data_IF_946631830826
#
_entry.id   IF_946631830826
#
_cell.length_a   1.000
_cell.length_b   1.000
_cell.length_c   1.000
_cell.angle_alpha   90.00
_cell.angle_beta   90.00
_cell.angle_gamma   90.00
#
_symmetry.space_group_name_H-M   'P 1'
#
loop_
_entity.id
_entity.type
_entity.pdbx_description
1 polymer ?
#
# COMPACT_ATOMS: atom_id res chain seq x y z
N UNK A 1 -0.83 3.00 25.85
CA UNK A 1 -0.68 4.10 24.74
C UNK A 1 0.78 4.66 24.60
N UNK A 2 0.64 4.82 22.66
CA UNK A 2 2.18 5.55 22.27
C UNK A 2 1.89 7.18 22.44
N UNK A 3 3.04 7.78 22.77
CA UNK A 3 3.60 8.82 23.43
C UNK A 3 3.03 10.02 22.16
N UNK A 4 2.71 11.11 22.44
CA UNK A 4 2.15 12.40 21.89
C UNK A 4 2.84 12.57 20.41
N UNK A 5 4.32 12.32 20.58
CA UNK A 5 5.80 12.68 19.82
C UNK A 5 5.30 11.15 18.90
N UNK A 6 5.26 9.70 19.28
CA UNK A 6 5.05 8.80 18.60
C UNK A 6 4.08 8.81 17.31
N UNK A 7 3.01 9.48 17.93
CA UNK A 7 1.77 9.37 17.44
C UNK A 7 1.97 10.46 15.90
N UNK A 8 2.62 11.83 16.44
CA UNK A 8 2.88 12.75 14.99
C UNK A 8 3.94 11.97 14.18
N UNK A 9 4.73 11.35 14.41
CA UNK A 9 5.85 10.78 13.29
C UNK A 9 5.32 9.18 12.70
N UNK A 10 4.19 8.85 13.23
CA UNK A 10 3.66 7.78 12.38
C UNK A 10 2.51 8.31 11.54
N UNK A 11 2.05 9.58 11.98
CA UNK A 11 1.00 10.39 10.85
C UNK A 11 2.28 11.33 9.76
N UNK A 12 2.84 11.76 10.01
CA UNK A 12 4.00 12.20 8.78
C UNK A 12 4.63 10.86 8.21
N UNK A 13 5.27 9.80 8.34
CA UNK A 13 5.22 8.50 8.12
C UNK A 13 4.59 8.41 7.13
N UNK A 14 3.27 8.01 7.44
CA UNK A 14 1.86 7.80 6.51
C UNK A 14 1.64 8.45 5.70
N UNK A 15 1.81 9.81 6.16
CA UNK A 15 1.17 11.00 5.00
C UNK A 15 2.31 10.43 3.64
N UNK A 16 3.41 10.60 3.88
CA UNK A 16 4.52 10.98 3.12
C UNK A 16 4.52 9.04 2.45
N UNK A 17 3.82 8.14 2.62
CA UNK A 17 3.51 6.87 2.27
C UNK A 17 2.61 6.96 1.41
N UNK A 18 1.53 7.39 1.59
CA UNK A 18 0.25 7.80 1.41
C UNK A 18 0.38 8.51 -0.65
N UNK A 19 1.29 9.53 0.19
CA UNK A 19 1.22 10.27 -0.97
C UNK A 19 1.78 9.77 -2.27
N UNK A 20 2.98 9.28 -2.34
CA UNK A 20 3.88 8.38 -2.64
C UNK A 20 3.23 7.21 -3.42
N UNK A 21 2.07 6.15 -2.77
CA UNK A 21 1.24 5.49 -3.49
C UNK A 21 0.43 5.95 -4.30
N UNK A 22 0.00 6.67 -3.78
CA UNK A 22 -1.41 7.80 -4.71
C UNK A 22 -0.57 7.88 -5.86
N UNK A 23 0.68 8.69 -6.12
CA UNK A 23 1.20 9.22 -7.44
C UNK A 23 1.47 7.52 -8.02
N UNK A 24 2.21 6.73 -7.28
CA UNK A 24 2.57 5.10 -8.39
C UNK A 24 0.83 4.63 -8.96
N UNK A 25 0.15 4.87 -8.02
CA UNK A 25 -1.23 4.17 -8.68
C UNK A 25 -1.17 4.84 -9.65
N UNK A 26 -1.54 6.40 -10.10
CA UNK A 26 -1.64 7.21 -11.23
C UNK A 26 -0.53 7.09 -11.98
N UNK A 27 0.51 6.94 -11.87
CA UNK A 27 1.60 6.50 -13.01
C UNK A 27 1.48 5.33 -13.32
N UNK A 28 1.04 4.18 -13.15
CA UNK A 28 0.91 2.72 -13.36
C UNK A 28 -0.48 2.77 -14.34
N UNK A 29 -1.77 3.08 -13.70
CA UNK A 29 -2.66 3.75 -14.67
C UNK A 29 -2.63 4.35 -15.78
N UNK A 30 -1.58 5.50 -15.94
CA UNK A 30 -1.41 6.36 -17.12
C UNK A 30 -0.52 5.79 -18.36
N UNK A 31 0.47 4.85 -17.71
CA UNK A 31 1.36 4.03 -18.28
C UNK A 31 0.59 2.94 -18.77
N UNK A 32 -0.81 2.37 -17.93
CA UNK A 32 -1.22 0.63 -19.02
C UNK A 32 -1.93 1.51 -19.57
N UNK A 33 -2.48 2.64 -19.78
CA UNK A 33 -3.71 2.98 -20.73
C UNK A 33 -2.80 3.54 -22.23
N UNK A 34 -1.21 4.12 -21.93
CA UNK A 34 -0.86 4.05 -23.45
C UNK A 34 -0.02 3.02 -23.42
N UNK A 35 0.36 2.01 -23.33
CA UNK A 35 0.97 0.89 -23.39
C UNK A 35 0.43 -0.09 -24.34
N UNK A 36 1.55 -0.10 -25.94
CA UNK A 36 0.89 -0.43 -26.85
C UNK A 36 0.80 -1.79 -26.52
N UNK A 37 1.75 -2.56 -25.61
CA UNK A 37 1.65 -4.06 -25.57
C UNK A 37 0.71 -4.67 -23.96
N UNK A 38 -0.55 -5.25 -24.93
CA UNK A 38 -1.65 -6.10 -24.03
C UNK A 38 -0.71 -6.67 -22.05
N UNK A 39 0.50 -7.45 -22.47
CA UNK A 39 0.96 -7.36 -21.68
C UNK A 39 1.94 -6.49 -20.42
N UNK A 40 2.39 -5.61 -21.18
CA UNK A 40 2.73 -4.55 -20.44
C UNK A 40 1.35 -3.38 -20.21
N UNK A 41 0.11 -3.22 -20.59
CA UNK A 41 -0.61 -2.91 -19.92
C UNK A 41 -1.09 -3.41 -18.70
N UNK A 42 -1.13 -5.07 -18.88
CA UNK A 42 -2.02 -5.61 -17.56
C UNK A 42 -1.30 -5.96 -16.47
N UNK A 43 0.46 -5.99 -16.77
CA UNK A 43 1.45 -5.50 -15.58
C UNK A 43 1.12 -3.99 -14.87
N UNK A 44 0.82 -3.42 -15.58
CA UNK A 44 1.20 -1.90 -14.90
C UNK A 44 -0.33 -2.06 -14.26
N UNK A 45 -1.38 -2.51 -14.96
CA UNK A 45 -3.09 -2.31 -14.06
C UNK A 45 -2.56 -2.91 -13.15
N UNK A 46 -2.36 -4.34 -13.26
CA UNK A 46 -1.96 -5.45 -11.72
C UNK A 46 -1.52 -4.18 -10.58
N UNK A 47 0.07 -3.77 -11.28
CA UNK A 47 0.73 -2.72 -9.88
C UNK A 47 0.00 -1.41 -9.75
N UNK A 48 -0.81 -1.32 -10.16
CA UNK A 48 -1.51 0.06 -9.79
C UNK A 48 -2.54 -0.33 -8.32
N UNK A 49 -3.34 -1.74 -8.86
CA UNK A 49 -4.25 -2.25 -8.46
C UNK A 49 -3.88 -2.73 -6.68
N UNK A 50 -2.39 -3.43 -6.94
CA UNK A 50 -2.07 -3.80 -5.75
C UNK A 50 -1.19 -2.98 -4.53
N UNK A 51 -0.82 -1.98 -5.19
CA UNK A 51 -0.67 -0.70 -4.47
C UNK A 51 -1.15 0.46 -3.80
N UNK A 52 -2.89 0.80 -4.64
CA UNK A 52 -3.82 0.62 -3.86
C UNK A 52 -4.39 -0.21 -2.81
N UNK A 53 -4.29 -1.37 -2.83
CA UNK A 53 -4.99 -2.59 -1.83
C UNK A 53 -4.02 -2.21 -0.60
N UNK A 54 -2.45 -2.22 -0.87
CA UNK A 54 -1.43 -2.15 0.04
C UNK A 54 -1.63 -0.35 0.83
N UNK A 55 -2.13 0.49 0.12
CA UNK A 55 -2.12 1.94 0.77
C UNK A 55 -3.52 1.75 1.50
N UNK A 56 -4.94 1.31 1.07
CA UNK A 56 -6.27 0.47 2.03
C UNK A 56 -5.90 0.52 3.10
N UNK A 57 -4.57 -0.94 3.07
CA UNK A 57 -4.53 -1.70 4.25
C UNK A 57 -3.76 -0.88 5.35
N UNK A 58 -2.62 -0.39 4.76
CA UNK A 58 -1.89 0.84 5.74
C UNK A 58 -3.06 1.84 5.92
N UNK A 59 -3.74 2.42 5.25
CA UNK A 59 -4.40 3.16 6.56
C UNK A 59 -5.33 2.51 6.97
N UNK A 60 -6.19 2.01 7.15
CA UNK A 60 -6.62 0.60 8.47
C UNK A 60 -5.83 0.41 9.40
N UNK A 61 -4.18 0.10 9.28
CA UNK A 61 -3.57 -0.21 10.50
C UNK A 61 -2.99 0.73 10.77
N UNK A 62 -3.14 2.03 10.13
CA UNK A 62 -2.85 3.31 11.18
C UNK A 62 -3.95 3.99 12.07
N UNK A 63 -4.84 3.55 11.51
CA UNK A 63 -5.84 4.09 12.01
C UNK A 63 -6.57 3.35 13.30
N UNK A 64 -5.92 2.16 13.64
CA UNK A 64 -6.25 0.93 14.29
C UNK A 64 -5.35 1.47 15.67
N UNK A 65 -4.16 1.71 15.41
CA UNK A 65 -2.84 2.59 16.02
C UNK A 65 -2.93 3.62 16.29
N UNK A 66 -3.56 4.45 16.39
CA UNK A 66 -4.43 6.17 16.52
C UNK A 66 -5.32 5.61 17.79
N UNK A 67 -6.22 4.45 17.32
CA UNK A 67 -7.03 4.46 18.68
C UNK A 67 -6.63 4.67 20.13
N UNK A 68 -7.86 5.63 20.83
CA UNK A 68 -7.08 5.27 21.98
C UNK A 68 -7.36 4.25 22.87
N UNK A 69 -8.37 3.36 22.67
CA UNK A 69 -8.50 2.03 22.58
C UNK A 69 -7.71 1.06 22.42
N UNK A 70 -6.51 1.30 21.26
CA UNK A 70 -5.56 0.29 21.02
C UNK A 70 -5.46 -1.03 21.76
N UNK A 71 -4.93 -0.47 23.00
CA UNK A 71 -4.63 -1.81 23.64
C UNK A 71 -5.87 -3.07 23.62
N UNK A 72 -7.42 -2.48 23.65
CA UNK A 72 -8.27 -3.36 23.35
C UNK A 72 -8.47 -4.27 22.19
N UNK A 73 -7.85 -3.49 21.08
CA UNK A 73 -7.69 -4.11 19.84
C UNK A 73 -6.59 -4.32 19.32
N UNK A 74 -5.84 -5.25 20.50
CA UNK A 74 -4.58 -6.07 19.98
C UNK A 74 -4.70 -7.05 18.55
N UNK A 75 -5.62 -7.95 18.91
CA UNK A 75 -6.23 -8.99 17.56
C UNK A 75 -5.88 -8.26 16.37
N UNK A 76 -7.31 -7.36 16.26
CA UNK A 76 -7.12 -6.80 14.95
C UNK A 76 -6.31 -5.74 14.15
N UNK A 77 -5.22 -5.49 15.59
CA UNK A 77 -3.72 -4.94 14.92
C UNK A 77 -3.26 -5.55 14.25
N UNK A 78 -2.89 -7.55 15.65
CA UNK A 78 -2.16 -8.58 14.96
C UNK A 78 -3.00 -8.81 13.22
N UNK A 79 -3.95 -8.78 13.22
CA UNK A 79 -4.65 -8.95 12.23
C UNK A 79 -4.29 -8.26 11.24
N UNK A 80 -4.23 -6.63 11.03
CA UNK A 80 -4.27 -5.56 10.14
C UNK A 80 -2.37 -5.70 9.89
N UNK A 81 -1.77 -6.14 10.74
CA UNK A 81 -0.57 -6.15 10.03
C UNK A 81 -0.43 -7.35 9.39
N UNK A 82 -0.67 -8.74 9.63
CA UNK A 82 -0.56 -9.97 8.45
C UNK A 82 -1.22 -9.16 7.28
N UNK A 83 -2.40 -8.37 7.26
CA UNK A 83 -2.99 -7.87 5.86
C UNK A 83 -2.12 -7.30 5.58
N UNK A 84 -1.66 -6.14 6.12
CA UNK A 84 -0.54 -5.52 5.19
C UNK A 84 0.69 -6.17 4.56
N UNK A 85 1.12 -7.17 5.44
CA UNK A 85 2.21 -7.94 5.30
C UNK A 85 2.34 -8.79 4.15
N UNK A 86 0.87 -9.11 3.48
CA UNK A 86 0.30 -10.14 2.47
C UNK A 86 0.18 -8.79 1.43
N UNK A 87 -0.45 -7.83 1.57
CA UNK A 87 -0.39 -6.89 0.87
C UNK A 87 0.77 -6.26 0.07
N UNK A 88 1.91 -6.17 1.11
CA UNK A 88 2.80 -6.04 0.27
C UNK A 88 4.00 -7.37 -0.88
N UNK A 89 3.84 -8.66 -0.30
CA UNK A 89 3.98 -9.59 -0.94
C UNK A 89 3.29 -9.34 -1.90
N UNK A 90 1.81 -8.83 -2.54
CA UNK A 90 1.80 -8.90 -3.83
C UNK A 90 2.14 -7.52 -4.68
N UNK A 91 2.28 -6.35 -4.02
CA UNK A 91 3.20 -6.02 -4.99
C UNK A 91 4.26 -5.37 -4.90
N UNK A 92 5.02 -6.92 -4.39
CA UNK A 92 6.17 -7.58 -4.90
C UNK A 92 5.95 -7.94 -6.18
N UNK A 93 5.52 -9.26 -5.75
CA UNK A 93 4.67 -9.94 -7.20
C UNK A 93 4.65 -9.42 -8.30
N UNK A 94 3.59 -8.42 -8.07
CA UNK A 94 3.45 -7.23 -9.19
C UNK A 94 4.54 -6.55 -9.78
N UNK A 95 5.32 -6.23 -9.09
CA UNK A 95 6.71 -5.41 -9.49
C UNK A 95 7.40 -6.44 -10.08
N UNK A 96 7.46 -7.65 -9.88
CA UNK A 96 8.70 -8.67 -10.61
C UNK A 96 7.91 -9.19 -11.87
N UNK A 97 6.56 -9.45 -12.25
CA UNK A 97 5.40 -9.14 -12.76
C UNK A 97 5.66 -8.38 -14.17
N UNK A 98 5.82 -7.23 -13.44
CA UNK A 98 6.32 -5.82 -14.54
C UNK A 98 7.49 -6.21 -15.45
N UNK A 99 8.62 -6.08 -14.56
CA UNK A 99 9.64 -6.07 -15.03
C UNK A 99 10.29 -7.59 -15.55
N UNK A 100 9.57 -8.57 -15.72
CA UNK A 100 9.40 -9.61 -17.08
C UNK A 100 8.99 -8.96 -17.94
N UNK A 101 7.75 -7.91 -18.00
CA UNK A 101 6.62 -7.69 -18.80
C UNK A 101 7.39 -6.45 -19.97
N UNK A 102 8.45 -6.48 -19.12
CA UNK A 102 9.53 -5.08 -19.66
C UNK A 102 10.93 -5.55 -20.39
N UNK A 103 10.85 -6.96 -20.37
CA UNK A 103 12.05 -7.40 -20.91
C UNK A 103 11.52 -8.11 -22.17
#
# INVERSE_FOLDING_TARGET
>A
MLRSTDVQQLELAWQTVRTRAVDLENRCQALANSAEHANLSDALRTLSISVASLRGALETSVRLRKDPNASEMEQLIAESTTTVSQRRQEVQSATDALSYAVT
#
